data_IF_669545477250
#
_entry.id   IF_669545477250
#
_cell.length_a   1.000
_cell.length_b   1.000
_cell.length_c   1.000
_cell.angle_alpha   90.00
_cell.angle_beta   90.00
_cell.angle_gamma   90.00
#
_symmetry.space_group_name_H-M   'P 1'
#
loop_
_entity.id
_entity.type
_entity.pdbx_description
1 polymer ?
#
# COMPACT_ATOMS: atom_id res chain seq x y z
N UNK A 1 30.18 4.64 7.45
CA UNK A 1 30.75 5.74 6.63
C UNK A 1 31.35 6.99 7.47
N UNK A 2 32.64 7.67 6.52
CA UNK A 2 32.82 8.48 6.89
C UNK A 2 32.43 9.90 6.21
N UNK A 3 31.85 10.96 7.45
CA UNK A 3 31.63 11.50 7.08
C UNK A 3 32.59 13.13 6.15
N UNK A 4 33.43 13.30 6.73
CA UNK A 4 34.51 14.14 6.60
C UNK A 4 34.94 13.77 5.18
N UNK A 5 34.98 12.57 4.96
CA UNK A 5 35.96 12.13 3.17
C UNK A 5 34.27 12.30 2.27
N UNK A 6 33.09 12.31 3.11
CA UNK A 6 32.29 12.84 1.82
C UNK A 6 32.00 14.10 1.82
N UNK A 7 32.04 15.04 2.89
CA UNK A 7 32.64 16.40 2.80
C UNK A 7 33.03 16.51 1.62
N UNK A 8 34.61 15.97 1.96
CA UNK A 8 35.60 16.11 0.93
C UNK A 8 35.08 16.51 -0.32
N UNK A 9 34.63 15.13 -0.83
CA UNK A 9 34.08 14.84 -2.30
C UNK A 9 33.40 15.97 -2.85
N UNK A 10 31.70 16.36 -2.03
CA UNK A 10 31.32 17.20 -2.01
C UNK A 10 31.81 18.14 -2.10
N UNK A 11 32.52 18.77 -1.80
CA UNK A 11 33.03 20.21 -1.69
C UNK A 11 34.11 19.85 -3.13
N UNK A 12 34.71 19.23 -3.50
CA UNK A 12 35.38 18.96 -4.80
C UNK A 12 34.89 18.44 -5.75
N UNK A 13 33.13 18.49 -5.90
CA UNK A 13 32.50 18.53 -6.73
C UNK A 13 31.65 19.60 -7.06
N UNK A 14 31.18 20.23 -5.86
CA UNK A 14 30.82 21.76 -6.24
C UNK A 14 31.99 22.85 -6.72
N UNK A 15 33.21 22.72 -6.59
CA UNK A 15 34.44 23.22 -6.78
C UNK A 15 34.11 22.80 -8.58
N UNK A 16 34.10 21.54 -8.98
CA UNK A 16 34.30 20.90 -10.77
C UNK A 16 33.06 21.75 -11.17
N UNK A 17 31.55 21.82 -10.47
CA UNK A 17 30.84 22.62 -11.32
C UNK A 17 29.96 23.94 -11.32
N UNK A 18 30.48 24.44 -10.17
CA UNK A 18 30.36 26.08 -10.01
C UNK A 18 31.85 26.75 -9.84
N UNK A 19 32.97 26.56 -10.02
CA UNK A 19 34.15 26.54 -10.09
C UNK A 19 34.68 27.28 -8.51
N UNK A 20 35.77 27.92 -8.22
CA UNK A 20 36.20 28.43 -7.05
C UNK A 20 35.75 30.50 -7.22
N UNK A 21 34.38 30.50 -6.25
CA UNK A 21 34.73 32.34 -5.91
C UNK A 21 34.78 32.03 -4.37
N UNK A 22 35.82 32.77 -4.35
CA UNK A 22 35.61 33.69 -2.81
C UNK A 22 34.70 35.03 -2.67
N UNK A 23 33.95 34.08 -2.65
CA UNK A 23 32.81 35.11 -2.14
C UNK A 23 32.61 35.00 -0.47
N UNK A 24 32.29 35.78 0.26
CA UNK A 24 31.85 35.66 1.46
C UNK A 24 30.69 35.36 1.93
N UNK A 25 30.74 33.63 2.59
CA UNK A 25 29.67 33.56 3.20
C UNK A 25 28.73 34.06 4.32
N UNK A 26 26.96 34.24 3.75
CA UNK A 26 25.63 34.99 3.83
C UNK A 26 25.83 33.75 5.28
N UNK A 27 24.66 34.30 6.31
CA UNK A 27 24.05 33.82 7.38
C UNK A 27 23.33 32.58 6.92
N UNK A 28 22.14 33.39 5.99
CA UNK A 28 21.43 31.95 5.57
C UNK A 28 21.96 31.23 4.75
N UNK A 29 23.16 31.15 4.16
CA UNK A 29 23.69 29.23 3.55
C UNK A 29 24.63 29.07 4.35
N UNK A 30 24.98 29.94 5.89
CA UNK A 30 25.53 29.12 6.72
C UNK A 30 23.98 28.14 7.76
N UNK A 31 22.90 28.85 8.08
CA UNK A 31 22.40 28.11 8.49
C UNK A 31 21.98 27.09 7.54
N UNK A 32 21.96 27.22 6.21
CA UNK A 32 21.26 26.15 5.40
C UNK A 32 22.10 25.11 5.44
N UNK A 33 23.64 25.07 5.65
CA UNK A 33 24.88 24.55 5.50
C UNK A 33 25.19 23.62 6.99
N UNK A 34 23.90 24.34 7.88
CA UNK A 34 24.20 23.56 9.44
C UNK A 34 22.98 22.58 9.21
N UNK A 35 21.84 22.86 8.62
CA UNK A 35 20.62 22.43 8.67
C UNK A 35 20.96 21.26 7.56
N UNK A 36 21.76 21.31 6.72
CA UNK A 36 22.37 20.18 5.23
C UNK A 36 22.91 19.21 6.30
N UNK A 37 23.69 19.66 7.16
CA UNK A 37 24.95 18.99 8.26
C UNK A 37 23.94 18.32 9.23
N UNK A 38 23.03 18.53 9.68
CA UNK A 38 22.08 17.98 10.56
C UNK A 38 21.34 16.21 10.21
N UNK A 39 20.99 17.03 8.22
CA UNK A 39 20.64 15.78 7.26
C UNK A 39 21.71 14.91 7.00
N UNK A 40 22.84 15.18 7.04
CA UNK A 40 23.95 14.17 6.86
C UNK A 40 24.43 13.33 7.83
N UNK A 41 24.46 14.28 9.35
CA UNK A 41 24.53 13.39 11.02
C UNK A 41 23.40 12.23 10.87
N UNK A 42 22.10 13.23 10.60
CA UNK A 42 21.04 11.62 10.68
C UNK A 42 21.59 10.63 9.99
N UNK A 43 21.89 10.81 8.70
CA UNK A 43 21.84 9.72 7.55
C UNK A 43 23.23 8.99 8.22
N UNK A 44 24.22 9.13 9.31
CA UNK A 44 25.67 8.41 9.85
C UNK A 44 24.98 7.47 11.10
N UNK A 45 23.42 8.30 11.82
CA UNK A 45 23.38 7.72 13.24
C UNK A 45 21.88 6.61 13.00
N UNK A 46 21.51 6.44 11.55
CA UNK A 46 20.56 5.93 11.58
C UNK A 46 20.35 4.77 10.76
N UNK A 47 20.63 4.91 9.14
CA UNK A 47 20.61 3.38 8.26
C UNK A 47 21.75 3.54 7.26
N UNK A 48 22.35 3.26 7.28
CA UNK A 48 23.26 3.33 5.89
C UNK A 48 24.31 1.63 5.65
N UNK A 49 23.79 0.21 6.03
CA UNK A 49 24.31 -1.04 5.71
C UNK A 49 23.44 -1.41 4.34
N UNK A 50 23.07 -1.12 3.62
CA UNK A 50 22.73 -1.54 2.01
C UNK A 50 22.93 -0.53 1.12
N UNK A 51 23.93 -1.12 -0.16
CA UNK A 51 23.63 -0.71 -1.28
C UNK A 51 23.21 -1.09 -1.90
N UNK A 52 21.71 0.15 -2.27
CA UNK A 52 20.73 -1.08 -3.57
C UNK A 52 21.35 -0.65 -4.98
N UNK A 53 21.33 -2.19 -5.49
CA UNK A 53 21.77 -2.61 -7.00
C UNK A 53 20.42 -2.98 -7.55
N UNK A 54 20.16 -2.52 -8.56
CA UNK A 54 18.78 -2.19 -9.17
C UNK A 54 18.82 -3.11 -10.62
N UNK A 55 18.10 -4.40 -10.94
CA UNK A 55 18.05 -4.83 -11.97
C UNK A 55 16.87 -4.16 -12.20
N UNK A 56 16.37 -4.34 -13.97
CA UNK A 56 15.30 -2.92 -14.36
C UNK A 56 14.64 -4.52 -15.00
N UNK A 57 12.99 -4.08 -15.19
CA UNK A 57 12.14 -4.65 -16.44
C UNK A 57 10.80 -3.63 -16.43
N UNK A 58 11.09 -3.48 -18.01
CA UNK A 58 10.09 -2.28 -18.58
C UNK A 58 9.03 -3.04 -19.46
N UNK A 59 7.99 -2.58 -19.64
CA UNK A 59 6.25 -2.84 -20.22
C UNK A 59 6.40 -1.54 -20.84
N UNK A 60 5.78 -2.26 -22.31
CA UNK A 60 5.27 -1.27 -23.54
C UNK A 60 3.80 -1.28 -23.19
N UNK A 61 2.95 -0.66 -23.38
CA UNK A 61 2.04 -0.11 -23.70
C UNK A 61 1.30 0.70 -23.49
N UNK A 62 0.38 1.28 -24.32
CA UNK A 62 0.19 2.44 -24.63
C UNK A 62 -1.73 2.80 -23.97
N UNK A 63 -2.30 3.97 -24.53
CA UNK A 63 -3.81 4.15 -24.15
C UNK A 63 -3.78 5.57 -22.96
N UNK A 64 -4.64 6.34 -23.33
CA UNK A 64 -5.47 7.53 -23.09
C UNK A 64 -5.39 8.10 -21.21
N UNK A 65 -5.45 9.31 -21.41
CA UNK A 65 -5.08 9.98 -19.99
C UNK A 65 -6.83 10.19 -20.16
N UNK A 66 -6.98 9.64 -18.42
CA UNK A 66 -8.52 10.38 -17.76
C UNK A 66 -8.19 11.36 -17.18
N UNK A 67 -8.80 12.55 -17.59
CA UNK A 67 -8.73 13.89 -17.48
C UNK A 67 -9.88 14.26 -16.17
N UNK A 68 -8.91 14.06 -14.79
CA UNK A 68 -9.71 14.45 -13.76
C UNK A 68 -10.48 16.20 -14.04
N UNK A 69 -11.56 16.09 -13.29
CA UNK A 69 -12.06 18.01 -13.41
C UNK A 69 -11.98 18.46 -12.17
N UNK A 70 -11.88 20.06 -12.81
CA UNK A 70 -11.43 20.89 -11.78
C UNK A 70 -12.82 20.82 -10.37
N UNK A 71 -12.74 20.75 -9.32
CA UNK A 71 -13.49 21.44 -8.22
C UNK A 71 -13.12 22.72 -7.77
N UNK A 72 -13.62 23.59 -7.06
CA UNK A 72 -12.98 24.69 -6.92
C UNK A 72 -12.79 25.12 -5.30
N UNK A 73 -11.53 25.79 -5.16
CA UNK A 73 -10.71 25.65 -4.13
C UNK A 73 -11.43 27.02 -2.88
N UNK A 74 -11.52 26.39 -1.74
CA UNK A 74 -12.18 27.55 -0.32
C UNK A 74 -10.76 28.09 -0.28
N UNK A 75 -10.95 29.59 -0.99
CA UNK A 75 -9.66 30.55 0.61
C UNK A 75 -9.99 30.54 1.93
N UNK A 76 -9.29 30.15 2.16
CA UNK A 76 -8.79 30.29 3.97
C UNK A 76 -8.49 31.90 3.92
N UNK A 77 -9.09 32.96 4.63
CA UNK A 77 -8.31 34.03 4.98
C UNK A 77 -7.22 33.85 5.80
N UNK A 78 -5.98 34.79 5.19
CA UNK A 78 -4.72 34.38 5.51
C UNK A 78 -4.52 35.60 6.43
N UNK A 79 -5.23 36.85 7.10
CA UNK A 79 -4.81 37.84 7.22
C UNK A 79 -4.31 38.28 8.52
N UNK A 80 -4.81 37.84 9.52
CA UNK A 80 -4.89 37.92 10.78
C UNK A 80 -4.32 37.38 11.80
N UNK A 81 -3.31 36.04 11.51
CA UNK A 81 -2.51 35.45 12.12
C UNK A 81 -0.87 35.54 12.22
N UNK A 82 -0.64 35.68 10.77
CA UNK A 82 0.43 35.42 10.43
C UNK A 82 1.51 36.83 11.18
N UNK A 83 0.70 38.12 11.19
CA UNK A 83 0.60 39.06 12.79
C UNK A 83 1.26 39.27 13.69
N UNK A 84 0.56 38.13 14.12
CA UNK A 84 1.30 37.96 15.70
C UNK A 84 2.73 37.11 15.95
N UNK A 85 3.32 36.31 15.23
CA UNK A 85 4.29 35.09 14.91
C UNK A 85 5.48 36.18 14.72
N UNK A 86 5.39 37.45 13.90
CA UNK A 86 6.22 38.32 13.54
C UNK A 86 6.77 39.04 14.39
N UNK A 87 5.71 39.47 15.61
CA UNK A 87 5.97 40.13 17.19
C UNK A 87 6.21 39.36 18.25
N UNK A 88 6.14 38.24 18.33
CA UNK A 88 5.68 37.53 20.07
C UNK A 88 6.65 36.04 19.89
N UNK A 89 7.59 35.86 20.16
CA UNK A 89 7.66 34.45 20.92
C UNK A 89 7.11 34.03 21.51
N UNK A 90 7.25 32.55 21.39
CA UNK A 90 6.21 31.60 22.40
C UNK A 90 6.92 32.01 23.78
N UNK A 91 7.96 31.54 24.35
CA UNK A 91 8.58 32.39 25.45
C UNK A 91 7.97 33.90 26.16
N UNK A 92 7.90 34.46 25.14
CA UNK A 92 7.62 36.09 25.34
C UNK A 92 5.89 35.90 25.77
N UNK A 93 5.32 35.23 25.10
CA UNK A 93 3.57 34.79 25.47
C UNK A 93 3.59 34.01 26.70
N UNK A 94 4.27 33.37 26.98
CA UNK A 94 4.55 32.47 28.03
C UNK A 94 5.08 33.58 29.56
N UNK A 95 5.72 34.19 29.24
CA UNK A 95 6.15 35.04 30.34
C UNK A 95 4.90 36.43 30.31
N UNK A 96 4.57 37.13 29.66
CA UNK A 96 3.22 38.06 29.49
C UNK A 96 2.21 36.66 30.44
N UNK A 97 1.91 35.54 29.84
CA UNK A 97 0.63 34.79 30.56
C UNK A 97 0.82 34.76 31.91
N UNK A 98 1.82 34.40 32.30
CA UNK A 98 2.63 34.19 33.57
C UNK A 98 2.44 35.13 34.94
N UNK A 99 2.86 36.90 34.50
CA UNK A 99 2.47 37.74 34.85
C UNK A 99 1.28 38.24 35.30
N UNK A 100 0.59 38.29 34.27
CA UNK A 100 -0.83 38.57 34.02
C UNK A 100 -2.02 37.45 35.32
N UNK A 101 -1.54 36.59 35.32
CA UNK A 101 -2.30 35.57 36.29
C UNK A 101 -1.59 35.25 38.01
N UNK A 102 -0.01 35.38 37.27
CA UNK A 102 0.09 36.65 39.00
C UNK A 102 -0.45 37.81 39.61
N UNK A 103 -1.20 38.51 38.98
CA UNK A 103 -1.23 39.58 38.89
C UNK A 103 -2.96 39.88 38.24
N UNK A 104 -3.97 39.02 38.88
CA UNK A 104 -5.21 38.80 38.48
C UNK A 104 -6.05 40.44 38.32
N UNK A 105 -5.91 41.26 39.42
CA UNK A 105 -6.22 42.70 39.43
C UNK A 105 -5.91 43.34 38.54
N UNK A 106 -4.95 43.33 37.77
CA UNK A 106 -4.37 44.11 37.17
C UNK A 106 -5.40 44.51 35.93
N UNK A 107 -5.20 46.31 35.77
CA UNK A 107 -5.70 46.86 34.81
C UNK A 107 -5.10 46.80 33.61
N UNK A 108 -6.06 46.63 32.29
CA UNK A 108 -5.34 47.09 30.90
C UNK A 108 -4.16 47.11 30.61
N UNK A 109 -4.17 48.87 31.44
CA UNK A 109 -3.72 49.58 31.39
C UNK A 109 -1.88 49.66 31.54
N UNK A 110 -2.30 49.15 32.89
CA UNK A 110 -0.58 48.28 33.67
C UNK A 110 -0.13 47.28 32.82
N UNK A 111 -1.16 46.33 32.58
CA UNK A 111 -0.76 45.11 31.35
C UNK A 111 0.09 45.82 30.07
N UNK A 112 -0.26 46.85 29.29
CA UNK A 112 -0.07 47.17 28.27
C UNK A 112 1.41 48.17 28.68
N UNK A 113 1.52 49.06 29.90
CA UNK A 113 2.50 49.91 30.30
C UNK A 113 4.18 48.57 30.21
N UNK A 114 3.52 47.79 31.13
CA UNK A 114 4.61 46.63 31.52
C UNK A 114 5.01 45.59 29.75
N UNK A 115 3.87 45.55 29.11
CA UNK A 115 4.28 44.85 28.18
C UNK A 115 3.77 45.98 26.58
N UNK A 116 4.58 46.96 26.19
CA UNK A 116 4.24 48.01 25.57
C UNK A 116 4.08 47.23 24.56
N UNK A 117 4.35 46.03 23.67
CA UNK A 117 3.79 45.20 22.32
C UNK A 117 2.65 45.14 22.21
N UNK A 118 1.74 44.77 23.35
CA UNK A 118 0.17 44.07 23.99
C UNK A 118 -0.19 45.67 23.10
N UNK A 119 -1.03 45.53 22.46
CA UNK A 119 -2.09 46.54 22.14
C UNK A 119 -3.86 46.58 22.27
N UNK A 120 -4.17 45.54 22.54
CA UNK A 120 -5.35 45.28 22.46
C UNK A 120 -5.43 43.55 23.76
N UNK A 121 -6.58 43.82 24.86
CA UNK A 121 -6.88 42.58 25.75
C UNK A 121 -6.44 41.34 25.46
N UNK A 122 -7.51 41.08 23.67
CA UNK A 122 -7.76 40.21 23.30
C UNK A 122 -6.19 39.19 22.99
N UNK A 123 -5.25 39.90 23.06
CA UNK A 123 -3.94 39.37 22.85
C UNK A 123 -3.78 38.46 24.03
N UNK A 124 -3.98 38.57 25.07
CA UNK A 124 -4.18 37.86 26.48
C UNK A 124 -5.06 36.36 25.87
N UNK A 125 -6.24 36.52 25.46
CA UNK A 125 -7.11 35.60 25.11
C UNK A 125 -6.44 34.81 24.67
N UNK A 126 -5.88 34.80 22.79
CA UNK A 126 -5.05 34.68 22.06
C UNK A 126 -3.89 33.74 22.65
N UNK A 127 -3.33 34.56 23.31
CA UNK A 127 -1.82 33.98 24.02
C UNK A 127 -1.91 32.25 24.68
N UNK A 128 -3.53 32.57 25.92
CA UNK A 128 -3.65 31.18 26.53
C UNK A 128 -3.95 30.52 25.39
N UNK A 129 -5.33 30.70 23.98
CA UNK A 129 -5.33 29.83 23.44
C UNK A 129 -4.63 29.51 22.57
N UNK A 130 -3.52 30.06 22.27
CA UNK A 130 -2.19 29.53 21.71
C UNK A 130 -1.61 28.75 22.50
N UNK A 131 -0.98 28.80 24.29
CA UNK A 131 -0.16 28.09 25.09
C UNK A 131 -1.30 26.65 25.05
N UNK A 132 -2.44 26.78 25.43
CA UNK A 132 -3.45 25.84 26.04
C UNK A 132 -3.34 24.70 24.96
N UNK A 133 -3.75 25.36 23.46
CA UNK A 133 -3.56 24.47 22.39
C UNK A 133 -2.34 24.19 21.43
N UNK A 134 -1.26 24.63 22.38
CA UNK A 134 0.28 24.13 21.59
C UNK A 134 0.70 24.64 20.83
N UNK A 135 0.12 25.92 20.14
CA UNK A 135 0.34 26.59 19.29
C UNK A 135 -1.48 26.80 17.94
N UNK A 136 -0.94 27.26 16.89
CA UNK A 136 -2.35 27.75 16.24
C UNK A 136 -2.69 26.25 15.05
N UNK A 137 -4.05 26.59 14.89
CA UNK A 137 -4.48 25.43 14.29
C UNK A 137 -4.12 25.17 12.80
N UNK A 138 -3.51 26.47 12.19
CA UNK A 138 -2.61 26.51 11.07
C UNK A 138 -1.09 25.76 11.15
N UNK A 139 -0.64 26.45 12.49
CA UNK A 139 0.59 25.58 12.07
C UNK A 139 0.64 24.31 12.47
N UNK A 140 -0.13 23.46 13.19
CA UNK A 140 -0.38 21.99 13.27
C UNK A 140 -0.52 21.44 12.43
N UNK A 141 -1.24 22.46 11.28
CA UNK A 141 -1.99 21.73 10.03
C UNK A 141 -0.52 21.26 8.58
N UNK A 142 0.27 22.85 9.03
CA UNK A 142 1.49 22.66 8.83
C UNK A 142 2.52 21.40 8.94
N UNK A 143 2.73 21.64 10.19
CA UNK A 143 3.48 20.56 10.47
C UNK A 143 2.51 19.05 10.14
N UNK A 144 1.45 18.58 10.24
CA UNK A 144 0.98 17.63 9.75
C UNK A 144 1.34 17.11 8.36
N UNK A 145 0.82 18.21 7.49
CA UNK A 145 1.07 18.28 5.46
C UNK A 145 3.03 17.83 5.41
N UNK A 146 3.97 18.80 6.12
CA UNK A 146 5.46 18.31 5.97
C UNK A 146 5.66 17.09 6.43
N UNK A 147 5.16 16.12 7.55
CA UNK A 147 5.18 15.18 8.04
C UNK A 147 4.70 14.37 7.16
N UNK A 148 3.35 13.89 6.20
CA UNK A 148 3.12 13.53 5.39
C UNK A 148 3.84 13.71 3.86
N UNK A 149 4.23 14.93 3.91
CA UNK A 149 4.73 14.93 2.48
C UNK A 149 6.58 13.84 2.77
N UNK A 150 7.07 14.06 4.24
CA UNK A 150 8.16 13.70 4.05
C UNK A 150 7.93 11.74 4.04
N UNK A 151 7.22 11.60 5.11
CA UNK A 151 6.92 10.04 4.95
C UNK A 151 6.53 9.82 3.42
N UNK A 152 5.56 10.02 2.67
CA UNK A 152 5.07 9.97 0.98
C UNK A 152 6.72 9.74 -0.10
N UNK A 153 7.57 10.72 0.41
CA UNK A 153 8.75 10.85 -0.31
C UNK A 153 9.93 10.14 0.10
N UNK A 154 9.60 9.41 1.57
CA UNK A 154 10.78 8.76 1.85
C UNK A 154 9.74 7.34 1.00
N UNK A 155 9.11 7.30 1.71
CA UNK A 155 7.93 5.61 1.35
C UNK A 155 8.02 5.60 -0.52
N UNK A 156 7.93 6.52 -0.83
CA UNK A 156 7.99 6.59 -2.95
C UNK A 156 9.59 6.64 -3.04
N UNK A 157 10.26 7.37 -2.69
CA UNK A 157 11.75 7.65 -3.69
C UNK A 157 12.58 6.75 -3.28
N UNK A 158 12.99 6.46 -1.78
CA UNK A 158 13.81 5.93 -0.78
C UNK A 158 13.37 4.32 -1.27
N UNK A 159 12.77 4.09 -0.07
CA UNK A 159 10.73 3.74 -0.35
C UNK A 159 10.81 2.59 -1.73
N UNK A 160 10.06 3.12 -2.70
CA UNK A 160 9.49 2.17 -3.61
C UNK A 160 8.34 1.38 -3.25
N UNK A 161 8.23 2.07 -2.13
CA UNK A 161 6.36 1.02 -1.26
C UNK A 161 5.85 1.22 -2.46
N UNK A 162 4.47 1.15 -2.33
CA UNK A 162 3.44 1.28 -2.70
C UNK A 162 2.70 1.69 -1.42
N UNK A 163 2.32 3.35 -1.79
CA UNK A 163 1.29 4.33 -0.90
C UNK A 163 0.13 4.56 -1.72
N UNK A 164 -0.67 4.79 -0.81
CA UNK A 164 -2.40 5.02 -0.83
C UNK A 164 -2.64 6.04 0.18
N UNK A 165 -4.30 6.63 -0.52
CA UNK A 165 -4.52 8.06 0.34
C UNK A 165 -4.85 7.06 1.57
N UNK A 166 -5.05 5.79 2.21
CA UNK A 166 -5.10 5.34 3.35
C UNK A 166 -3.98 5.11 4.46
N UNK A 167 -2.76 5.24 3.83
CA UNK A 167 -1.79 5.87 3.81
C UNK A 167 -1.02 7.31 4.43
N UNK A 168 -1.21 7.61 3.62
CA UNK A 168 -1.64 9.37 3.72
C UNK A 168 -2.52 9.82 5.15
N UNK A 169 -3.50 9.06 5.01
CA UNK A 169 -4.30 9.35 6.31
C UNK A 169 -3.83 8.98 7.74
N UNK A 170 -3.35 7.82 8.10
CA UNK A 170 -2.38 7.26 8.82
C UNK A 170 -1.49 8.30 9.08
N UNK A 171 -0.49 8.77 8.29
CA UNK A 171 0.46 9.60 8.60
C UNK A 171 -0.09 11.09 9.17
N UNK A 172 -1.20 11.32 8.72
CA UNK A 172 -1.55 12.82 9.39
C UNK A 172 -2.40 12.61 10.74
N UNK A 173 -3.69 11.37 10.61
CA UNK A 173 -3.44 10.75 12.06
C UNK A 173 -2.69 10.77 13.19
N UNK A 174 -1.45 9.85 12.62
CA UNK A 174 -0.17 10.14 13.38
C UNK A 174 0.28 11.32 13.92
N UNK A 175 0.21 12.49 13.20
CA UNK A 175 1.17 13.85 13.37
C UNK A 175 0.41 14.35 14.47
N UNK A 176 -1.09 13.82 14.43
CA UNK A 176 -1.49 14.98 14.88
C UNK A 176 -2.31 14.41 16.42
N UNK A 177 -2.08 13.32 16.70
CA UNK A 177 -2.09 12.80 17.63
C UNK A 177 -0.45 13.60 18.55
N UNK A 178 0.50 13.10 17.77
CA UNK A 178 1.76 13.81 18.44
C UNK A 178 1.97 15.09 19.11
N UNK A 179 0.76 16.00 17.98
CA UNK A 179 0.63 17.85 18.50
C UNK A 179 -0.57 17.79 19.39
N UNK A 180 -1.40 16.46 20.18
CA UNK A 180 -2.27 16.73 21.02
C UNK A 180 -3.50 16.98 20.37
N UNK A 181 -3.81 17.06 19.23
CA UNK A 181 -5.10 17.14 18.38
C UNK A 181 -6.09 16.35 18.15
N UNK A 182 -6.56 15.50 19.05
CA UNK A 182 -7.60 14.50 19.31
C UNK A 182 -8.56 14.38 18.41
N UNK A 183 -9.53 15.77 17.92
CA UNK A 183 -10.06 16.06 16.66
C UNK A 183 -10.24 16.21 15.58
N UNK A 184 -9.08 15.99 15.33
CA UNK A 184 -8.24 16.29 13.52
C UNK A 184 -8.58 15.03 12.88
N UNK A 185 -9.27 15.33 11.77
CA UNK A 185 -10.03 14.23 10.89
C UNK A 185 -9.17 14.61 9.61
N UNK A 186 -8.10 13.13 9.23
CA UNK A 186 -8.00 13.12 8.16
C UNK A 186 -8.67 13.27 6.47
N UNK A 187 -9.81 13.86 6.24
CA UNK A 187 -10.92 13.92 5.32
C UNK A 187 -10.19 13.54 3.97
N UNK A 188 -11.11 13.21 3.17
CA UNK A 188 -10.85 12.79 1.80
C UNK A 188 -10.70 14.03 1.08
N UNK A 189 -11.50 15.25 1.66
CA UNK A 189 -10.88 16.40 1.23
C UNK A 189 -9.49 17.27 1.53
N UNK A 190 -9.33 16.91 2.93
CA UNK A 190 -7.73 17.45 2.85
C UNK A 190 -6.87 16.29 2.29
N UNK A 191 -7.18 14.43 2.47
CA UNK A 191 -6.10 14.20 1.07
C UNK A 191 -6.07 14.92 0.15
N UNK A 192 -7.05 15.01 -0.39
CA UNK A 192 -7.27 15.78 -1.54
C UNK A 192 -6.49 17.43 -2.14
N UNK A 193 -6.77 17.97 -1.48
CA UNK A 193 -6.18 19.26 -1.41
C UNK A 193 -4.53 18.83 -1.19
N UNK A 194 -3.82 18.04 -0.04
CA UNK A 194 -2.49 17.56 -0.03
C UNK A 194 -1.66 17.39 -1.23
N UNK A 195 -3.00 16.25 -1.87
CA UNK A 195 -2.45 15.50 -3.58
C UNK A 195 -2.27 16.54 -4.31
N UNK A 196 -3.22 17.67 -4.13
CA UNK A 196 -3.49 18.70 -5.05
C UNK A 196 -2.00 19.37 -4.96
N UNK A 197 -2.04 20.04 -3.92
CA UNK A 197 -1.05 20.97 -3.58
C UNK A 197 0.56 20.70 -4.01
N UNK A 198 0.59 18.88 -3.75
CA UNK A 198 1.87 18.52 -3.95
C UNK A 198 2.04 17.52 -5.09
N UNK A 199 1.36 17.96 -5.74
CA UNK A 199 0.86 17.28 -7.60
C UNK A 199 1.19 16.07 -7.06
N UNK A 200 0.68 15.04 -6.64
CA UNK A 200 0.58 13.05 -6.20
C UNK A 200 -0.60 12.78 -6.85
N UNK A 201 -0.52 11.95 -7.63
CA UNK A 201 -1.68 11.36 -8.21
C UNK A 201 -1.51 9.76 -7.78
N UNK A 202 -2.90 9.01 -8.48
CA UNK A 202 -2.48 7.46 -8.40
C UNK A 202 -2.17 7.14 -9.72
N UNK A 203 -0.93 6.89 -9.83
CA UNK A 203 -0.39 6.24 -11.77
C UNK A 203 -0.53 4.50 -11.17
N UNK A 204 -0.55 4.46 -12.25
CA UNK A 204 0.31 2.59 -12.49
C UNK A 204 1.49 2.91 -12.63
N UNK A 205 1.96 1.49 -11.86
CA UNK A 205 3.49 1.13 -11.69
C UNK A 205 3.94 0.69 -13.49
N UNK A 206 5.22 0.85 -13.24
CA UNK A 206 5.68 0.76 -15.34
C UNK A 206 6.85 -0.25 -14.82
N UNK A 207 7.43 -0.28 -13.71
CA UNK A 207 8.75 -0.92 -13.21
C UNK A 207 8.62 -1.49 -11.94
N UNK A 208 9.27 -2.92 -11.60
CA UNK A 208 9.74 -3.58 -10.81
C UNK A 208 10.77 -3.55 -10.58
N UNK A 209 11.28 -3.02 -9.08
CA UNK A 209 12.70 -3.26 -8.18
C UNK A 209 12.45 -4.18 -7.19
N UNK A 210 13.54 -4.13 -6.22
CA UNK A 210 13.73 -5.15 -5.01
C UNK A 210 13.82 -4.35 -3.93
N UNK A 211 13.12 -5.07 -2.54
CA UNK A 211 13.21 -4.28 -1.13
C UNK A 211 12.13 -5.31 -0.54
N UNK A 212 12.17 -5.16 1.06
CA UNK A 212 12.16 -6.45 1.97
C UNK A 212 10.92 -6.23 3.36
N UNK A 213 9.51 -6.49 3.01
CA UNK A 213 8.60 -6.82 4.04
C UNK A 213 7.92 -5.72 4.38
N UNK A 214 6.69 -5.39 4.66
CA UNK A 214 5.14 -6.34 4.70
C UNK A 214 3.81 -5.72 4.66
N UNK A 215 2.74 -6.09 3.97
CA UNK A 215 1.64 -5.66 4.59
C UNK A 215 1.05 -4.17 3.89
N UNK A 216 -0.67 -3.99 3.44
CA UNK A 216 -1.42 -5.44 2.97
C UNK A 216 -3.00 -4.58 2.58
N UNK A 217 -3.53 -5.16 1.39
CA UNK A 217 -4.97 -5.40 0.85
C UNK A 217 -5.99 -4.14 1.17
N UNK A 218 -6.98 -4.21 0.07
CA UNK A 218 -7.78 -4.74 -0.79
C UNK A 218 -8.78 -4.68 -1.59
N UNK A 219 -9.93 -5.29 -2.30
CA UNK A 219 -10.11 -5.18 -4.00
C UNK A 219 -11.37 -5.06 -4.10
N UNK A 220 -11.84 -5.37 -5.34
CA UNK A 220 -12.87 -4.53 -6.14
C UNK A 220 -14.22 -5.41 -6.82
N UNK A 221 -14.88 -4.84 -7.38
CA UNK A 221 -16.25 -5.21 -8.15
C UNK A 221 -16.59 -5.54 -9.37
N UNK A 222 -17.74 -6.33 -9.54
CA UNK A 222 -18.44 -6.68 -10.97
C UNK A 222 -18.07 -7.77 -11.78
N UNK A 223 -19.09 -8.78 -11.80
CA UNK A 223 -19.14 -9.65 -12.51
C UNK A 223 -20.64 -10.74 -12.25
N UNK A 224 -21.40 -10.11 -11.94
CA UNK A 224 -22.91 -10.62 -10.78
C UNK A 224 -24.03 -10.66 -11.88
N UNK A 225 -24.37 -10.62 -13.24
CA UNK A 225 -25.02 -10.44 -13.78
C UNK A 225 -25.45 -11.79 -14.87
N UNK A 226 -23.90 -11.99 -15.12
CA UNK A 226 -24.47 -13.20 -16.39
C UNK A 226 -24.18 -14.31 -15.81
N UNK A 227 -23.88 -14.76 -14.50
CA UNK A 227 -23.89 -15.75 -13.87
C UNK A 227 -25.35 -15.72 -13.33
N UNK A 228 -25.93 -15.35 -12.53
CA UNK A 228 -27.87 -15.21 -12.58
C UNK A 228 -28.47 -15.70 -13.63
N UNK A 229 -28.43 -15.78 -15.10
CA UNK A 229 -29.22 -16.20 -16.37
C UNK A 229 -28.74 -17.65 -16.45
N UNK A 230 -27.49 -18.15 -15.79
CA UNK A 230 -27.22 -19.47 -16.30
C UNK A 230 -27.52 -19.73 -15.20
N UNK A 231 -27.71 -19.98 -14.14
CA UNK A 231 -27.99 -20.61 -12.79
C UNK A 231 -29.43 -20.93 -12.70
N UNK A 232 -30.32 -19.96 -13.72
CA UNK A 232 -31.59 -19.87 -13.57
C UNK A 232 -31.88 -21.04 -14.55
N UNK A 233 -31.30 -21.12 -15.91
CA UNK A 233 -31.30 -22.85 -17.18
C UNK A 233 -31.04 -23.97 -16.54
N UNK A 234 -30.35 -23.89 -15.80
CA UNK A 234 -29.39 -25.24 -14.85
C UNK A 234 -30.82 -25.70 -13.56
N UNK A 235 -31.64 -24.93 -12.79
CA UNK A 235 -32.08 -24.74 -11.64
C UNK A 235 -32.71 -26.10 -11.83
N UNK A 236 -33.46 -27.00 -12.76
CA UNK A 236 -34.34 -28.44 -12.37
C UNK A 236 -33.20 -29.12 -12.75
N UNK A 237 -32.05 -29.04 -13.03
CA UNK A 237 -31.34 -30.08 -13.00
C UNK A 237 -30.49 -29.71 -11.67
N UNK A 238 -30.30 -29.15 -10.88
CA UNK A 238 -29.52 -29.14 -9.89
C UNK A 238 -30.27 -29.11 -8.61
N UNK A 239 -31.78 -29.18 -8.83
CA UNK A 239 -32.65 -29.72 -7.68
C UNK A 239 -32.90 -30.97 -7.49
N UNK A 240 -32.51 -31.99 -8.49
CA UNK A 240 -32.23 -33.43 -8.42
C UNK A 240 -31.28 -33.46 -8.13
N UNK A 241 -30.37 -33.00 -6.77
CA UNK A 241 -29.10 -33.81 -6.14
C UNK A 241 -29.81 -32.63 -4.80
N UNK A 242 -28.94 -33.47 -3.63
CA UNK A 242 -28.54 -32.82 -2.19
C UNK A 242 -27.52 -31.65 -2.37
N UNK A 243 -27.81 -30.41 -1.60
CA UNK A 243 -26.62 -29.60 -0.87
C UNK A 243 -25.16 -30.29 -0.75
N UNK A 244 -24.96 -31.43 0.06
CA UNK A 244 -23.84 -32.14 -0.28
C UNK A 244 -22.62 -33.06 -1.17
N UNK A 245 -24.28 -33.02 -2.15
CA UNK A 245 -23.91 -34.01 -3.49
C UNK A 245 -23.29 -32.83 -4.85
N UNK A 246 -24.02 -31.54 -4.67
CA UNK A 246 -23.65 -30.28 -5.69
C UNK A 246 -22.01 -29.89 -5.13
N UNK A 247 -21.28 -29.81 -5.92
CA UNK A 247 -19.62 -29.57 -5.49
C UNK A 247 -19.18 -28.47 -6.74
N UNK A 248 -18.17 -27.85 -6.01
CA UNK A 248 -17.40 -27.09 -6.58
C UNK A 248 -16.23 -26.78 -6.59
N UNK A 249 -15.34 -26.74 -7.74
CA UNK A 249 -13.92 -27.22 -7.67
C UNK A 249 -13.16 -25.73 -8.93
N UNK A 250 -12.40 -25.06 -8.39
CA UNK A 250 -11.56 -24.40 -9.33
C UNK A 250 -10.06 -24.52 -8.91
N UNK A 251 -9.07 -23.64 -9.84
CA UNK A 251 -7.77 -23.45 -9.78
C UNK A 251 -7.60 -22.05 -9.00
N UNK A 252 -6.90 -22.03 -7.64
CA UNK A 252 -5.81 -21.29 -7.05
C UNK A 252 -4.66 -20.80 -7.70
N UNK A 253 -4.50 -20.39 -8.41
CA UNK A 253 -2.93 -19.98 -8.54
C UNK A 253 -2.29 -18.99 -7.99
N UNK A 254 -1.72 -18.67 -7.00
CA UNK A 254 -0.88 -18.07 -5.92
C UNK A 254 0.23 -17.88 -6.47
N UNK A 255 0.44 -16.24 -6.35
CA UNK A 255 1.97 -15.97 -7.08
C UNK A 255 2.46 -15.95 -5.24
N UNK A 256 3.83 -16.11 -5.73
CA UNK A 256 4.68 -16.22 -4.39
C UNK A 256 4.83 -14.63 -3.49
N UNK A 257 4.42 -13.53 -4.49
CA UNK A 257 4.48 -12.59 -4.13
C UNK A 257 3.52 -11.27 -4.69
N UNK A 258 2.78 -10.77 -4.19
CA UNK A 258 1.62 -9.62 -4.36
C UNK A 258 2.21 -8.18 -4.48
N UNK A 259 1.54 -6.87 -5.46
CA UNK A 259 1.65 -5.58 -5.45
C UNK A 259 0.65 -5.19 -6.14
N UNK A 260 -0.20 -4.51 -5.40
CA UNK A 260 -1.23 -3.24 -6.06
C UNK A 260 -0.36 -2.82 -7.25
N UNK A 261 -1.61 -3.27 -8.45
CA UNK A 261 -1.21 -2.24 -9.93
C UNK A 261 -0.75 -0.63 -9.78
N UNK A 262 -1.53 -0.31 -9.00
CA UNK A 262 -0.93 1.22 -8.31
C UNK A 262 -0.90 2.14 -6.85
N UNK A 263 -0.13 2.65 -7.19
CA UNK A 263 0.48 3.43 -5.98
C UNK A 263 0.36 5.20 -6.21
N UNK A 264 -0.15 5.77 -5.31
CA UNK A 264 0.04 7.36 -5.45
C UNK A 264 2.10 7.58 -5.62
N UNK A 265 1.66 9.14 -6.64
CA UNK A 265 3.16 8.80 -7.30
C UNK A 265 3.32 10.46 -7.91
N UNK A 266 4.40 11.16 -7.75
CA UNK A 266 4.32 12.47 -8.52
C UNK A 266 3.92 12.82 -9.84
N UNK A 267 2.80 13.15 -10.36
CA UNK A 267 1.80 13.35 -11.34
C UNK A 267 2.74 13.87 -12.39
N UNK A 268 3.27 13.56 -13.72
CA UNK A 268 4.35 13.47 -14.93
C UNK A 268 5.63 12.77 -14.55
N UNK A 269 5.57 11.92 -13.51
CA UNK A 269 6.85 11.05 -13.75
C UNK A 269 6.70 9.84 -14.49
N UNK A 270 7.68 9.89 -15.26
CA UNK A 270 7.82 9.02 -16.78
C UNK A 270 7.76 7.59 -15.88
N UNK A 271 8.32 7.42 -14.87
CA UNK A 271 8.57 5.88 -14.47
C UNK A 271 8.04 5.66 -12.93
N UNK A 272 7.42 5.00 -12.77
CA UNK A 272 6.52 4.82 -11.74
C UNK A 272 7.13 3.99 -11.24
N UNK A 273 7.91 3.59 -9.92
CA UNK A 273 8.63 2.12 -9.56
C UNK A 273 8.09 1.93 -8.30
N UNK A 274 7.91 0.37 -7.83
CA UNK A 274 7.31 0.00 -6.81
C UNK A 274 8.51 -1.27 -6.58
N UNK A 275 8.82 -1.90 -5.60
CA UNK A 275 9.08 -3.06 -5.00
C UNK A 275 8.84 -4.12 -4.44
N UNK A 276 9.30 -4.75 -5.03
CA UNK A 276 9.32 -6.50 -4.41
C UNK A 276 10.05 -7.24 -3.65
N UNK A 277 10.44 -8.18 -3.02
CA UNK A 277 11.17 -9.04 -2.83
C UNK A 277 11.80 -9.89 -3.43
N UNK A 278 11.33 -10.64 -4.67
CA UNK A 278 12.17 -11.11 -5.89
C UNK A 278 10.99 -11.02 -6.67
N UNK A 279 11.87 -10.15 -7.80
CA UNK A 279 11.31 -10.63 -8.93
C UNK A 279 10.21 -11.64 -9.55
N UNK A 280 11.35 -12.84 -9.33
CA UNK A 280 10.62 -14.46 -9.67
C UNK A 280 9.72 -14.66 -8.93
N UNK A 281 9.46 -14.19 -7.64
CA UNK A 281 8.11 -14.32 -6.96
C UNK A 281 6.62 -13.82 -7.16
N UNK A 282 6.79 -12.52 -8.17
CA UNK A 282 5.93 -12.13 -8.57
C UNK A 282 5.33 -12.36 -10.20
N UNK A 283 6.13 -13.48 -10.93
CA UNK A 283 6.04 -14.44 -11.79
C UNK A 283 5.94 -16.11 -11.69
N UNK A 284 6.17 -16.47 -10.69
CA UNK A 284 5.69 -17.83 -10.32
C UNK A 284 4.57 -18.15 -9.28
N UNK A 285 4.35 -18.92 -9.68
CA UNK A 285 2.80 -19.53 -8.96
C UNK A 285 2.77 -20.50 -8.36
N UNK A 286 2.80 -21.08 -7.49
CA UNK A 286 1.94 -22.75 -7.44
C UNK A 286 0.20 -22.59 -7.19
N UNK A 287 -0.52 -23.48 -7.69
CA UNK A 287 -2.00 -23.75 -7.67
C UNK A 287 -2.45 -24.76 -6.63
N UNK A 288 -3.58 -24.22 -5.69
CA UNK A 288 -4.17 -25.19 -5.46
C UNK A 288 -5.46 -25.43 -5.69
N UNK A 289 -6.13 -26.40 -5.78
CA UNK A 289 -7.21 -26.91 -6.22
C UNK A 289 -8.10 -27.74 -5.27
N UNK A 290 -8.93 -27.07 -4.66
CA UNK A 290 -9.88 -27.26 -3.68
C UNK A 290 -11.45 -27.96 -3.66
N UNK A 291 -12.32 -28.41 -3.37
CA UNK A 291 -13.44 -28.88 -3.69
C UNK A 291 -14.56 -28.56 -2.29
N UNK A 292 -15.36 -27.39 -2.81
CA UNK A 292 -16.12 -27.28 -1.75
C UNK A 292 -17.49 -27.81 -2.15
N UNK A 293 -18.71 -27.78 -1.16
CA UNK A 293 -20.15 -28.41 -1.19
C UNK A 293 -20.70 -27.06 -1.03
N UNK A 294 -21.99 -27.32 -2.04
CA UNK A 294 -22.94 -26.66 -1.67
C UNK A 294 -23.33 -25.67 -0.35
N UNK A 295 -23.50 -26.89 0.22
CA UNK A 295 -23.79 -26.66 1.60
C UNK A 295 -22.63 -25.84 2.46
N UNK A 296 -21.63 -25.54 1.85
CA UNK A 296 -21.10 -24.87 2.31
C UNK A 296 -19.48 -24.96 3.25
N UNK A 297 -18.71 -26.51 3.72
CA UNK A 297 -17.89 -27.01 3.70
C UNK A 297 -16.66 -27.39 2.25
N UNK A 298 -15.96 -26.80 2.78
CA UNK A 298 -14.60 -27.47 2.35
C UNK A 298 -14.46 -28.87 2.18
N UNK A 299 -14.32 -29.70 1.32
CA UNK A 299 -13.94 -30.98 1.75
C UNK A 299 -12.50 -31.25 1.62
N UNK A 300 -12.53 -32.45 2.58
CA UNK A 300 -10.72 -32.58 3.59
C UNK A 300 -9.76 -32.24 2.44
N UNK A 301 -9.92 -33.14 1.07
CA UNK A 301 -8.94 -33.65 0.04
C UNK A 301 -8.92 -32.29 -0.49
N UNK A 302 -7.62 -31.67 -1.15
CA UNK A 302 -7.15 -30.85 -2.48
C UNK A 302 -5.77 -31.39 -2.75
N UNK A 303 -6.32 -30.90 -4.37
CA UNK A 303 -5.06 -30.88 -5.19
C UNK A 303 -3.49 -29.95 -4.95
N UNK A 304 -2.43 -29.83 -4.37
CA UNK A 304 -1.58 -28.90 -4.56
C UNK A 304 -0.50 -29.02 -5.64
N UNK A 305 -0.27 -28.20 -6.57
CA UNK A 305 0.76 -28.55 -7.79
C UNK A 305 2.10 -27.68 -7.37
N UNK A 306 3.04 -27.73 -6.68
CA UNK A 306 4.13 -26.90 -6.85
C UNK A 306 4.90 -26.99 -7.79
N UNK A 307 5.99 -26.11 -7.92
CA UNK A 307 6.52 -25.39 -9.50
C UNK A 307 7.78 -26.29 -9.00
N UNK A 308 8.34 -27.16 -10.29
CA UNK A 308 9.69 -27.90 -10.00
C UNK A 308 10.44 -27.03 -11.36
N UNK A 309 11.69 -27.45 -11.66
CA UNK A 309 12.14 -27.59 -12.48
C UNK A 309 12.18 -28.55 -13.94
N UNK A 310 11.56 -29.57 -13.32
CA UNK A 310 10.69 -30.10 -14.20
C UNK A 310 9.85 -31.05 -14.15
N UNK A 311 8.91 -31.88 -14.51
CA UNK A 311 7.30 -32.06 -14.33
C UNK A 311 7.07 -33.14 -12.84
N UNK A 312 8.24 -33.47 -12.09
CA UNK A 312 8.32 -34.07 -10.74
C UNK A 312 9.46 -33.74 -9.97
N UNK A 313 9.24 -33.91 -8.86
CA UNK A 313 10.06 -33.37 -7.83
C UNK A 313 11.37 -34.05 -7.98
N UNK A 314 12.59 -33.31 -7.31
CA UNK A 314 13.82 -33.96 -7.48
C UNK A 314 14.02 -34.90 -6.15
N UNK A 315 14.93 -35.39 -6.20
CA UNK A 315 15.40 -36.51 -5.13
C UNK A 315 15.29 -36.00 -3.67
N UNK A 316 16.02 -34.89 -3.70
CA UNK A 316 16.08 -34.29 -2.25
C UNK A 316 14.54 -33.96 -1.68
N UNK A 317 13.48 -33.36 -2.76
CA UNK A 317 12.02 -32.53 -2.39
C UNK A 317 11.16 -33.49 -2.22
N UNK A 318 11.77 -34.66 -2.99
CA UNK A 318 10.71 -35.86 -2.61
C UNK A 318 10.78 -36.46 -1.54
N UNK A 319 12.39 -36.77 -0.82
CA UNK A 319 12.54 -36.90 0.72
C UNK A 319 12.11 -36.22 1.83
N UNK A 320 12.59 -35.19 1.36
CA UNK A 320 12.39 -34.42 2.63
C UNK A 320 10.63 -33.56 2.64
N UNK A 321 9.89 -33.49 1.86
CA UNK A 321 8.70 -33.04 1.73
C UNK A 321 8.06 -33.71 2.26
N UNK A 322 7.20 -33.25 3.52
CA UNK A 322 5.84 -33.82 4.30
C UNK A 322 4.94 -33.82 3.92
N UNK A 323 4.66 -34.54 3.16
CA UNK A 323 2.86 -34.83 2.36
C UNK A 323 1.70 -35.19 3.59
N UNK A 324 0.92 -34.33 4.05
CA UNK A 324 -0.61 -34.94 5.20
C UNK A 324 -0.81 -35.28 3.67
N UNK A 325 -1.71 -36.83 4.81
CA UNK A 325 -2.67 -37.62 3.52
C UNK A 325 -4.23 -36.93 2.73
N UNK A 326 -4.17 -35.99 3.53
CA UNK A 326 -5.46 -34.97 3.01
C UNK A 326 -4.83 -34.03 2.08
N UNK A 327 -3.69 -34.34 1.46
CA UNK A 327 -3.17 -33.44 0.09
C UNK A 327 -2.45 -34.49 -0.96
N UNK A 328 -3.11 -34.08 -1.68
CA UNK A 328 -2.24 -34.57 -2.86
C UNK A 328 -1.45 -33.30 -3.82
N UNK A 329 0.04 -33.93 -3.17
CA UNK A 329 1.08 -32.72 -3.74
C UNK A 329 1.41 -33.54 -5.06
N UNK A 330 1.99 -32.28 -6.37
CA UNK A 330 2.47 -33.07 -7.40
C UNK A 330 3.08 -31.66 -7.97
N UNK A 331 4.13 -32.06 -9.22
CA UNK A 331 5.02 -30.64 -9.23
C UNK A 331 4.67 -30.12 -10.99
N UNK A 332 4.93 -29.22 -11.44
CA UNK A 332 4.76 -28.91 -12.84
C UNK A 332 5.82 -27.52 -13.06
N UNK A 333 6.59 -27.60 -14.25
CA UNK A 333 7.30 -26.69 -14.54
C UNK A 333 7.14 -25.10 -14.57
N UNK A 334 5.93 -24.47 -14.62
CA UNK A 334 5.14 -23.85 -14.24
C UNK A 334 4.42 -23.29 -12.30
N UNK A 335 4.21 -24.41 -11.86
CA UNK A 335 3.21 -24.70 -10.71
C UNK A 335 1.90 -24.43 -11.39
N UNK A 336 1.59 -24.68 -12.69
CA UNK A 336 0.53 -24.71 -12.85
C UNK A 336 -0.46 -26.13 -13.63
N UNK A 337 -1.48 -25.86 -13.07
CA UNK A 337 -1.92 -27.51 -13.92
C UNK A 337 -2.17 -27.70 -15.34
N UNK A 338 -1.89 -28.99 -15.80
CA UNK A 338 -2.17 -29.44 -17.25
C UNK A 338 -3.14 -31.09 -17.15
N UNK A 339 -3.45 -31.39 -18.38
CA UNK A 339 -4.64 -32.57 -18.27
C UNK A 339 -3.87 -33.73 -17.63
N UNK A 340 -2.87 -33.87 -17.32
CA UNK A 340 -2.26 -34.90 -16.31
C UNK A 340 -2.73 -34.60 -15.03
N UNK A 341 -2.29 -33.55 -14.19
CA UNK A 341 -2.75 -33.08 -13.05
C UNK A 341 -4.41 -32.75 -12.81
N UNK A 342 -4.79 -32.49 -13.97
CA UNK A 342 -6.24 -32.90 -14.03
C UNK A 342 -7.01 -34.22 -13.68
N UNK A 343 -6.38 -35.24 -14.26
CA UNK A 343 -6.49 -36.55 -13.84
C UNK A 343 -5.88 -36.94 -12.93
N UNK A 344 -4.96 -36.51 -12.48
CA UNK A 344 -4.37 -36.76 -11.05
C UNK A 344 -5.91 -35.80 -10.20
N UNK A 345 -6.62 -34.64 -10.07
CA UNK A 345 -7.36 -34.59 -9.45
C UNK A 345 -8.55 -35.43 -9.29
N UNK A 346 -9.15 -35.54 -10.89
CA UNK A 346 -10.46 -36.37 -10.69
C UNK A 346 -10.04 -38.36 -9.95
N UNK A 347 -8.94 -38.52 -9.94
CA UNK A 347 -9.01 -39.98 -9.36
C UNK A 347 -8.37 -40.10 -8.41
N UNK A 348 -7.48 -39.06 -7.69
CA UNK A 348 -6.26 -39.04 -6.75
C UNK A 348 -7.18 -37.87 -5.63
N UNK A 349 -8.44 -37.10 -5.86
CA UNK A 349 -8.70 -36.45 -4.89
C UNK A 349 -9.88 -36.07 -4.88
N UNK A 350 -11.04 -36.09 -6.03
CA UNK A 350 -11.94 -35.86 -6.25
C UNK A 350 -13.03 -37.33 -5.83
N UNK A 351 -12.36 -38.74 -6.45
CA UNK A 351 -13.07 -39.75 -6.33
C UNK A 351 -12.84 -40.19 -4.84
N UNK A 352 -12.12 -39.92 -4.30
CA UNK A 352 -12.39 -40.71 -2.74
C UNK A 352 -13.33 -39.36 -2.00
N UNK A 353 -13.51 -38.44 -2.48
CA UNK A 353 -14.33 -37.88 -1.87
C UNK A 353 -15.87 -38.04 -2.29
N UNK A 354 -16.12 -38.47 -3.47
CA UNK A 354 -17.97 -38.68 -3.98
C UNK A 354 -18.23 -39.77 -3.68
N UNK A 355 -19.94 -39.87 -3.47
CA UNK A 355 -20.62 -40.89 -3.11
C UNK A 355 -21.23 -41.40 -4.81
N UNK A 356 -22.39 -42.31 -4.98
CA UNK A 356 -22.75 -42.89 -5.93
C UNK A 356 -23.09 -41.85 -7.08
N UNK A 357 -24.16 -40.71 -6.52
CA UNK A 357 -24.69 -39.23 -6.91
C UNK A 357 -23.63 -37.88 -6.45
N UNK A 358 -23.34 -37.15 -7.83
CA UNK A 358 -22.86 -36.01 -7.58
C UNK A 358 -23.21 -35.08 -8.85
N UNK A 359 -22.79 -34.02 -8.54
CA UNK A 359 -23.06 -32.91 -9.49
C UNK A 359 -21.53 -31.80 -9.09
N UNK A 360 -20.86 -31.87 -9.94
CA UNK A 360 -19.72 -30.81 -10.13
C UNK A 360 -19.45 -29.79 -10.97
N UNK A 361 -19.15 -28.98 -10.57
CA UNK A 361 -19.08 -27.42 -10.94
C UNK A 361 -17.90 -27.38 -11.33
N UNK A 362 -17.55 -27.22 -12.55
CA UNK A 362 -15.83 -26.38 -12.65
C UNK A 362 -16.15 -25.42 -14.34
N UNK A 363 -14.84 -24.50 -14.22
CA UNK A 363 -14.37 -23.81 -15.19
C UNK A 363 -14.93 -24.15 -16.77
N UNK A 364 -14.99 -23.17 -17.47
CA UNK A 364 -14.93 -23.98 -18.97
C UNK A 364 -13.82 -24.15 -19.68
N UNK A 365 -12.11 -24.09 -18.77
CA UNK A 365 -11.07 -24.28 -19.66
C UNK A 365 -11.22 -26.21 -20.19
N UNK A 366 -10.34 -25.65 -21.51
CA UNK A 366 -11.15 -27.58 -22.36
C UNK A 366 -10.35 -28.52 -21.40
N UNK A 367 -9.32 -28.55 -20.75
CA UNK A 367 -9.07 -29.39 -19.97
C UNK A 367 -10.17 -30.39 -18.98
N UNK A 368 -10.86 -29.06 -18.28
CA UNK A 368 -11.76 -29.52 -17.10
C UNK A 368 -12.96 -29.98 -17.84
N UNK A 369 -13.11 -29.11 -19.59
CA UNK A 369 -14.57 -29.36 -20.28
C UNK A 369 -14.68 -30.99 -20.44
N UNK A 370 -13.52 -31.61 -20.31
CA UNK A 370 -13.32 -32.87 -21.26
C UNK A 370 -14.03 -34.15 -20.15
N UNK A 371 -15.71 -33.76 -20.98
CA UNK A 371 -16.49 -34.85 -20.69
C UNK A 371 -16.01 -36.21 -20.52
N UNK A 372 -15.28 -37.00 -21.28
CA UNK A 372 -14.85 -38.31 -21.83
C UNK A 372 -13.74 -38.83 -20.59
N UNK A 373 -12.93 -37.34 -20.17
CA UNK A 373 -12.40 -37.79 -18.57
C UNK A 373 -12.77 -38.10 -17.82
N UNK A 374 -14.07 -37.24 -17.59
CA UNK A 374 -14.82 -37.20 -16.57
C UNK A 374 -15.53 -38.80 -16.25
N UNK A 375 -16.10 -39.00 -17.61
CA UNK A 375 -16.81 -40.09 -17.53
C UNK A 375 -15.82 -41.30 -17.49
N UNK A 376 -14.56 -41.44 -17.86
CA UNK A 376 -13.84 -42.76 -17.56
C UNK A 376 -13.29 -43.00 -16.26
N UNK A 377 -12.98 -41.44 -15.51
CA UNK A 377 -12.90 -41.25 -14.14
C UNK A 377 -14.41 -42.35 -13.23
N UNK A 378 -15.15 -41.58 -13.50
CA UNK A 378 -16.71 -41.83 -13.13
C UNK A 378 -17.72 -43.08 -13.74
N UNK A 379 -17.48 -44.10 -14.47
CA UNK A 379 -17.98 -44.96 -15.29
C UNK A 379 -19.28 -45.39 -15.07
N UNK A 380 -19.78 -45.57 -13.50
CA UNK A 380 -20.31 -46.22 -12.58
C UNK A 380 -21.09 -45.59 -11.59
N UNK A 381 -21.49 -44.10 -11.93
CA UNK A 381 -22.08 -43.31 -11.16
C UNK A 381 -22.95 -42.32 -11.60
N UNK A 382 -23.68 -41.66 -10.82
CA UNK A 382 -24.82 -40.56 -11.15
C UNK A 382 -24.18 -39.56 -10.95
N UNK A 383 -23.10 -39.24 -12.18
CA UNK A 383 -22.48 -38.44 -12.18
C UNK A 383 -22.93 -37.16 -13.25
N UNK A 384 -22.87 -35.83 -12.69
CA UNK A 384 -22.96 -35.08 -14.11
C UNK A 384 -21.83 -34.07 -13.69
N UNK A 385 -21.13 -33.32 -14.69
CA UNK A 385 -20.49 -32.09 -15.08
C UNK A 385 -21.11 -30.88 -15.57
N UNK A 386 -21.29 -29.57 -14.83
CA UNK A 386 -21.58 -28.87 -15.68
C UNK A 386 -20.58 -28.06 -15.31
N UNK A 387 -20.65 -26.95 -16.50
CA UNK A 387 -19.76 -26.33 -16.77
C UNK A 387 -19.84 -24.51 -16.17
N UNK A 388 -18.67 -24.05 -16.25
CA UNK A 388 -19.61 -22.36 -16.03
C UNK A 388 -19.26 -21.48 -17.44
N UNK A 389 -20.12 -21.27 -18.05
CA UNK A 389 -19.94 -20.38 -18.92
C UNK A 389 -18.49 -19.80 -18.92
N UNK A 390 -18.02 -19.56 -20.24
CA UNK A 390 -16.64 -17.97 -20.19
C UNK A 390 -17.61 -16.55 -20.14
N UNK A 391 -16.17 -16.23 -19.58
CA UNK A 391 -16.98 -14.36 -18.63
C UNK A 391 -15.60 -13.68 -19.02
#
# INVERSE_FOLDING_TARGET
MNLLNITKHLFHLAQTEYGFENSTTTTDEIFTAERLFEVLKSFKDSYFNELYTYDTLEFEDEYDEITDEKESDDEIDENDQFYLKKRFTPEEMENIIEWVDQHPNARFATISNQFRKIKHRNYITRFREYIENDGTRLEKLKQIKEFMFNEFYFKRTIEKEAVHDADLERYAIQKARELNWDEFKASKSFINTFKRENRISSRRYNKIVTRTKSNRNICRYICILDAQKEVRSKRSLISNYSTSEILNSNHCSFQQEYVPPRTLSFTGERTTEVAVKKKYNTTHSYTVQPVTSANGPLLEKFLHILQEKENTFGERVEKDLIVPSNVVVKASKSGKSRDEKHHVFLNEVLRPLVGKKFLLFLDSWKTQADLTKFRAAFPNQDSQLLIFPEG
#
